data_IF_174457670600
#
_entry.id   IF_174457670600
#
_cell.length_a   1.000
_cell.length_b   1.000
_cell.length_c   1.000
_cell.angle_alpha   90.00
_cell.angle_beta   90.00
_cell.angle_gamma   90.00
#
_symmetry.space_group_name_H-M   'P 1'
#
loop_
_entity.id
_entity.type
_entity.pdbx_description
1 polymer ?
#
# COMPACT_ATOMS: atom_id res chain seq x y z
N UNK A 1 6.94 7.70 -6.82
CA UNK A 1 7.78 7.26 -5.36
C UNK A 1 6.86 6.40 -4.91
N UNK A 2 7.54 4.97 -4.52
CA UNK A 2 6.16 4.36 -4.27
C UNK A 2 6.46 4.41 -2.57
N UNK A 3 5.73 4.28 -1.85
CA UNK A 3 5.56 3.62 -0.30
C UNK A 3 6.80 2.62 0.10
N UNK A 4 7.82 3.08 0.95
CA UNK A 4 8.85 2.55 1.55
C UNK A 4 8.52 1.14 1.81
N UNK A 5 8.85 -0.20 1.65
CA UNK A 5 8.38 -1.37 2.26
C UNK A 5 9.48 -1.88 3.21
N UNK A 6 8.88 -1.88 4.67
CA UNK A 6 9.95 -2.73 5.53
C UNK A 6 10.17 -3.89 5.23
N UNK A 7 9.82 -4.58 4.43
CA UNK A 7 10.16 -6.09 3.69
C UNK A 7 11.97 -5.52 3.14
N UNK A 8 12.08 -4.89 2.47
CA UNK A 8 13.42 -4.26 2.14
C UNK A 8 14.48 -4.16 3.07
N UNK A 9 13.86 -3.29 4.33
CA UNK A 9 14.71 -3.29 5.51
C UNK A 9 14.89 -5.21 6.28
N UNK A 10 14.20 -5.59 6.14
CA UNK A 10 14.22 -7.03 6.65
C UNK A 10 15.28 -7.84 5.80
N UNK A 11 15.18 -8.03 4.38
CA UNK A 11 15.75 -9.10 3.97
C UNK A 11 17.52 -8.36 3.88
N UNK A 12 17.67 -7.16 4.54
CA UNK A 12 18.60 -6.60 4.75
C UNK A 12 19.55 -7.30 5.56
N UNK A 13 19.10 -7.38 6.92
CA UNK A 13 19.21 -7.96 8.01
C UNK A 13 19.36 -9.61 8.02
N UNK A 14 19.55 -10.42 7.07
CA UNK A 14 19.24 -11.62 6.61
C UNK A 14 20.71 -12.23 7.49
N UNK A 15 21.87 -11.39 6.91
CA UNK A 15 23.23 -11.70 7.12
C UNK A 15 23.31 -11.75 8.84
N UNK A 16 22.54 -11.25 9.64
CA UNK A 16 22.38 -11.36 11.36
C UNK A 16 21.54 -11.50 12.12
N UNK A 17 21.64 -12.47 12.68
CA UNK A 17 19.70 -13.22 12.98
C UNK A 17 19.78 -12.31 14.34
N UNK A 18 20.52 -12.15 15.05
CA UNK A 18 20.17 -11.87 16.37
C UNK A 18 19.42 -10.06 16.67
N UNK A 19 20.21 -8.98 15.66
CA UNK A 19 19.70 -7.88 15.00
C UNK A 19 18.15 -8.20 14.09
N UNK A 20 17.90 -8.87 13.32
CA UNK A 20 16.43 -9.56 12.93
C UNK A 20 15.47 -10.05 13.37
N UNK A 21 16.06 -10.81 14.67
CA UNK A 21 14.88 -10.99 15.63
C UNK A 21 14.43 -9.70 16.55
N UNK A 22 16.03 -8.96 17.00
CA UNK A 22 15.36 -8.01 17.66
C UNK A 22 14.42 -6.74 16.48
N UNK A 23 14.83 -6.47 15.60
CA UNK A 23 13.95 -5.72 14.75
C UNK A 23 12.24 -6.25 14.44
N UNK A 24 12.19 -7.46 14.47
CA UNK A 24 10.52 -8.44 14.48
C UNK A 24 9.88 -7.73 15.73
N UNK A 25 10.84 -8.01 16.95
CA UNK A 25 9.97 -8.13 18.01
C UNK A 25 9.52 -6.35 18.44
N UNK A 26 10.36 -5.25 18.11
CA UNK A 26 9.84 -3.77 18.16
C UNK A 26 9.61 -2.98 17.10
N UNK A 27 10.05 -3.27 16.13
CA UNK A 27 9.82 -2.19 14.55
C UNK A 27 9.07 -3.13 13.61
N UNK A 28 8.72 -4.06 13.59
CA UNK A 28 7.89 -4.68 13.13
C UNK A 28 6.45 -4.21 13.04
N UNK A 29 5.61 -3.66 11.87
CA UNK A 29 4.37 -2.71 11.90
C UNK A 29 3.37 -3.58 12.06
N UNK A 30 2.96 -3.37 13.02
CA UNK A 30 1.20 -3.79 13.53
C UNK A 30 0.35 -4.05 12.64
N UNK A 31 -0.15 -5.06 12.37
CA UNK A 31 -1.38 -5.26 10.91
C UNK A 31 -2.40 -4.83 12.01
N UNK A 32 -2.84 -4.07 10.90
CA UNK A 32 -4.28 -3.22 10.96
C UNK A 32 -5.28 -3.35 10.85
N UNK A 33 -6.52 -3.75 11.01
CA UNK A 33 -8.10 -4.44 10.15
C UNK A 33 -7.97 -3.24 10.10
N UNK A 34 -7.70 -2.07 10.49
CA UNK A 34 -8.74 -0.47 10.03
C UNK A 34 -7.67 0.51 10.26
N UNK A 35 -8.41 1.79 9.63
CA UNK A 35 -7.52 3.02 9.26
C UNK A 35 -7.17 3.32 7.72
N UNK A 36 -6.33 4.25 7.65
CA UNK A 36 -5.49 4.96 6.35
C UNK A 36 -4.54 3.96 5.72
N UNK A 37 -4.07 3.40 6.74
CA UNK A 37 -2.79 2.51 6.69
C UNK A 37 -3.36 1.29 5.92
N UNK A 38 -4.65 0.58 6.23
CA UNK A 38 -4.97 -0.53 5.42
C UNK A 38 -5.56 -0.46 4.04
N UNK A 39 -6.06 0.48 3.46
CA UNK A 39 -6.44 1.15 2.23
C UNK A 39 -5.34 1.64 1.44
N UNK A 40 -4.50 0.91 1.23
CA UNK A 40 -3.12 0.55 0.33
C UNK A 40 -3.70 0.53 -1.58
N UNK A 41 -3.82 1.72 -2.00
CA UNK A 41 -4.05 1.42 -3.77
C UNK A 41 -2.75 0.69 -4.26
N UNK A 42 -3.75 -0.66 -5.18
CA UNK A 42 -2.97 -1.63 -5.34
C UNK A 42 -1.91 -1.41 -6.25
N UNK A 43 -2.02 -0.38 -7.42
CA UNK A 43 -1.40 0.12 -8.35
C UNK A 43 -0.06 1.00 -8.28
N UNK A 44 -0.69 2.21 -7.47
CA UNK A 44 0.79 2.85 -6.83
C UNK A 44 0.96 2.90 -5.49
N UNK A 45 0.40 2.30 -4.38
CA UNK A 45 0.81 2.02 -3.03
C UNK A 45 0.71 3.01 -2.10
N UNK A 46 0.08 3.97 -2.63
CA UNK A 46 -0.21 5.66 -1.97
C UNK A 46 -1.52 4.60 -0.74
N UNK A 47 -1.27 5.72 -0.10
CA UNK A 47 -2.93 6.10 1.43
C UNK A 47 -3.67 6.68 0.63
N UNK A 48 -3.40 7.79 0.59
CA UNK A 48 -3.82 8.99 0.34
C UNK A 48 -4.86 8.82 -0.97
N UNK A 49 -6.15 9.30 -0.39
CA UNK A 49 -7.52 9.38 -1.49
C UNK A 49 -7.58 7.95 -1.75
N UNK A 50 -7.88 7.56 -0.99
CA UNK A 50 -8.45 6.04 -1.83
C UNK A 50 -10.10 5.75 -1.98
N UNK A 51 -10.21 5.24 -3.21
CA UNK A 51 -11.94 5.08 -3.76
C UNK A 51 -12.43 4.02 -3.09
N UNK A 52 -13.01 4.02 -2.16
CA UNK A 52 -13.71 2.66 -1.25
C UNK A 52 -14.90 2.12 -1.90
N UNK A 53 -15.31 2.85 -3.06
CA UNK A 53 -16.21 2.13 -3.41
C UNK A 53 -15.84 1.16 -4.78
N UNK A 54 -17.16 0.82 -4.71
CA UNK A 54 -16.87 -0.85 -5.97
C UNK A 54 -16.18 -1.43 -6.15
N UNK A 55 -14.94 -1.23 -4.57
CA UNK A 55 -14.23 -2.79 -4.77
C UNK A 55 -13.06 -2.65 -5.59
N UNK A 56 -13.12 -1.32 -5.81
CA UNK A 56 -11.97 -0.67 -7.10
C UNK A 56 -10.31 -1.10 -6.23
N UNK A 57 -10.31 -0.65 -5.01
CA UNK A 57 -9.13 -0.59 -4.17
C UNK A 57 -7.83 0.21 -5.14
N UNK A 58 -8.27 1.54 -5.42
CA UNK A 58 -7.42 2.59 -5.93
C UNK A 58 -7.46 3.99 -5.76
N UNK A 59 -6.64 4.77 -5.67
CA UNK A 59 -6.58 5.90 -5.29
C UNK A 59 -6.67 7.05 -6.69
N UNK A 60 -7.55 7.89 -6.26
CA UNK A 60 -8.03 8.96 -6.86
C UNK A 60 -7.32 8.89 -8.57
N UNK A 61 -5.82 8.63 -8.35
CA UNK A 61 -5.05 9.69 -9.43
C UNK A 61 -4.92 8.41 -10.61
N UNK A 62 -4.27 7.07 -10.16
CA UNK A 62 -4.67 5.81 -10.94
C UNK A 62 -5.92 5.61 -11.31
N UNK A 63 -7.40 5.66 -10.44
CA UNK A 63 -8.51 5.23 -11.37
C UNK A 63 -8.65 6.61 -12.41
N UNK A 64 -8.49 7.88 -12.34
CA UNK A 64 -8.29 8.74 -13.01
C UNK A 64 -7.55 8.23 -14.64
N UNK A 65 -6.76 7.20 -14.40
CA UNK A 65 -5.89 6.59 -15.66
C UNK A 65 -6.55 5.53 -16.09
N UNK A 66 -7.07 4.62 -15.69
CA UNK A 66 -8.00 3.20 -15.57
C UNK A 66 -9.46 3.02 -16.06
N UNK A 67 -10.00 4.39 -15.62
CA UNK A 67 -11.50 5.00 -15.92
C UNK A 67 -11.79 4.57 -17.14
N UNK A 68 -11.40 4.94 -17.74
CA UNK A 68 -12.26 4.73 -19.64
C UNK A 68 -11.66 3.24 -19.55
N UNK A 69 -10.82 2.66 -19.42
CA UNK A 69 -10.61 1.29 -19.60
C UNK A 69 -11.18 0.36 -18.81
N UNK A 70 -11.93 0.78 -17.17
CA UNK A 70 -12.66 0.51 -16.80
C UNK A 70 -14.19 0.17 -17.53
N UNK A 71 -14.53 1.10 -18.25
CA UNK A 71 -15.76 1.30 -19.17
C UNK A 71 -16.59 2.56 -18.68
N UNK A 72 -15.63 3.41 -17.60
CA UNK A 72 -16.23 4.79 -17.31
C UNK A 72 -16.50 5.57 -18.27
N UNK A 73 -17.24 6.07 -18.35
CA UNK A 73 -17.65 7.41 -19.39
C UNK A 73 -18.16 8.21 -18.61
N UNK A 74 -17.46 10.01 -19.49
CA UNK A 74 -17.69 11.05 -18.92
C UNK A 74 -19.00 11.37 -19.74
N UNK A 75 -20.20 11.67 -19.39
CA UNK A 75 -21.31 12.28 -19.93
C UNK A 75 -20.98 14.02 -19.50
N UNK A 76 -21.67 14.40 -20.59
CA UNK A 76 -20.97 15.94 -20.42
C UNK A 76 -22.64 16.56 -19.52
#
# INVERSE_FOLDING_TARGET
>A
MSASDWNKILKQLDAKPAIKQRFLRFCKPKERKFGIASKKCHRCGRFGAHISQYGLHLCRQCFREIAEKIGFKKYL
#
